data_IF_125773322910
#
_entry.id   IF_125773322910
#
_cell.length_a   1.000
_cell.length_b   1.000
_cell.length_c   1.000
_cell.angle_alpha   90.00
_cell.angle_beta   90.00
_cell.angle_gamma   90.00
#
_symmetry.space_group_name_H-M   'P 1'
#
loop_
_entity.id
_entity.type
_entity.pdbx_description
1 polymer ?
#
# COMPACT_ATOMS: atom_id res chain seq x y z
N UNK A 1 -16.81 -17.63 10.27
CA UNK A 1 -15.43 -17.51 9.31
C UNK A 1 -14.52 -16.27 9.55
N UNK A 2 -13.19 -16.53 9.96
CA UNK A 2 -12.52 -15.68 10.20
C UNK A 2 -12.16 -14.73 9.21
N UNK A 3 -11.83 -13.63 9.42
CA UNK A 3 -11.61 -12.27 8.68
C UNK A 3 -10.83 -12.37 7.62
N UNK A 4 -9.58 -12.30 8.45
CA UNK A 4 -8.24 -12.70 7.69
C UNK A 4 -8.76 -14.33 6.62
N UNK A 5 -9.03 -15.10 6.87
CA UNK A 5 -9.26 -15.85 6.27
C UNK A 5 -10.34 -15.26 4.41
N UNK A 6 -11.00 -15.08 4.84
CA UNK A 6 -12.03 -14.24 4.01
C UNK A 6 -11.36 -13.07 3.03
N UNK A 7 -10.25 -12.32 3.58
CA UNK A 7 -9.30 -11.31 2.64
C UNK A 7 -8.26 -12.39 1.92
N UNK A 8 -7.52 -13.01 1.89
CA UNK A 8 -6.65 -14.06 1.83
C UNK A 8 -7.54 -14.51 0.14
N UNK A 9 -9.05 -15.19 0.56
CA UNK A 9 -9.69 -15.62 -0.30
C UNK A 9 -9.95 -14.40 -1.45
N UNK A 10 -10.41 -13.84 -1.12
CA UNK A 10 -11.00 -12.52 -2.25
C UNK A 10 -9.36 -12.43 -2.72
N UNK A 11 -8.44 -12.00 -2.19
CA UNK A 11 -7.22 -12.01 -3.16
C UNK A 11 -6.61 -13.00 -3.58
N UNK A 12 -6.93 -14.30 -3.75
CA UNK A 12 -7.01 -15.27 -4.70
C UNK A 12 -7.93 -15.23 -5.80
N UNK A 13 -8.97 -14.46 -5.69
CA UNK A 13 -10.12 -14.29 -6.68
C UNK A 13 -10.23 -13.24 -7.50
N UNK A 14 -9.30 -12.26 -7.03
CA UNK A 14 -9.35 -10.82 -8.03
C UNK A 14 -8.59 -10.33 -8.90
N UNK A 15 -9.50 -10.42 -10.13
CA UNK A 15 -8.79 -10.37 -11.15
C UNK A 15 -7.67 -9.30 -11.63
N UNK A 16 -7.26 -8.64 -10.50
CA UNK A 16 -6.17 -7.44 -10.75
C UNK A 16 -5.10 -8.11 -10.17
N UNK A 17 -4.99 -9.00 -9.43
CA UNK A 17 -3.75 -9.57 -8.80
C UNK A 17 -3.37 -10.46 -9.33
N UNK A 18 -2.15 -10.46 -10.04
CA UNK A 18 -0.97 -10.98 -11.03
C UNK A 18 -1.07 -12.80 -10.66
N UNK A 19 -0.69 -12.93 -11.68
CA UNK A 19 -0.78 -14.68 -10.81
C UNK A 19 1.02 -14.82 -10.16
N UNK A 20 1.49 -14.41 -10.75
CA UNK A 20 2.84 -14.53 -9.17
C UNK A 20 2.32 -14.45 -8.14
N UNK A 21 1.92 -13.42 -7.88
CA UNK A 21 1.46 -13.16 -6.54
C UNK A 21 0.92 -14.11 -6.44
N UNK A 22 -0.70 -14.43 -6.92
CA UNK A 22 -1.20 -15.62 -6.45
C UNK A 22 -0.30 -16.92 -6.18
N UNK A 23 0.12 -17.46 -7.09
CA UNK A 23 1.33 -18.49 -6.56
C UNK A 23 1.83 -18.82 -5.06
N UNK A 24 2.04 -17.49 -5.05
CA UNK A 24 3.23 -17.12 -3.99
C UNK A 24 1.96 -17.05 -2.67
N UNK A 25 0.97 -16.70 -2.91
CA UNK A 25 -0.09 -17.00 -1.69
C UNK A 25 -1.10 -18.65 -1.67
N UNK A 26 -0.97 -18.83 -2.71
CA UNK A 26 -1.36 -20.70 -2.98
C UNK A 26 0.19 -21.47 -2.11
N UNK A 27 1.25 -20.94 -2.04
CA UNK A 27 2.36 -21.60 -1.20
C UNK A 27 2.12 -21.59 0.04
N UNK A 28 1.28 -20.69 0.53
CA UNK A 28 0.99 -20.67 2.17
C UNK A 28 0.01 -20.94 2.66
N UNK A 29 -1.10 -21.91 1.47
CA UNK A 29 -2.29 -22.51 1.71
C UNK A 29 -2.80 -23.23 3.00
N UNK A 30 -1.57 -24.01 3.39
CA UNK A 30 -1.85 -24.65 4.54
C UNK A 30 -0.79 -24.66 5.67
N UNK A 31 -0.34 -22.94 5.68
CA UNK A 31 0.03 -22.47 6.92
C UNK A 31 -1.09 -21.17 7.32
N UNK A 32 -1.85 -21.55 8.30
CA UNK A 32 -2.65 -20.66 8.67
C UNK A 32 -2.17 -19.44 9.87
N UNK A 33 -0.86 -19.78 10.13
CA UNK A 33 -0.53 -18.45 10.90
C UNK A 33 0.02 -17.29 9.99
N UNK A 34 0.78 -17.72 8.76
CA UNK A 34 0.75 -17.18 7.94
C UNK A 34 -0.21 -16.25 7.19
N UNK A 35 -1.11 -16.94 7.11
CA UNK A 35 -2.37 -16.47 6.01
C UNK A 35 -2.62 -15.30 7.46
N UNK A 36 -2.70 -15.58 8.65
CA UNK A 36 -3.32 -14.59 9.50
C UNK A 36 -2.50 -13.42 9.79
N UNK A 37 -1.10 -13.47 9.53
CA UNK A 37 -0.21 -12.54 10.09
C UNK A 37 -0.23 -11.56 8.64
N UNK A 38 -0.81 -12.41 7.66
CA UNK A 38 -0.73 -11.78 6.01
C UNK A 38 -2.06 -10.64 6.37
N UNK A 39 -2.70 -11.06 6.65
CA UNK A 39 -4.50 -10.68 6.14
C UNK A 39 -4.82 -10.20 7.26
N UNK A 40 -4.88 -10.05 8.43
CA UNK A 40 -5.78 -10.03 9.77
C UNK A 40 -6.32 -8.57 9.58
N UNK A 41 -5.55 -7.80 9.66
CA UNK A 41 -5.98 -6.04 8.86
C UNK A 41 -5.48 -5.40 7.06
N UNK A 42 -6.09 -4.61 6.97
CA UNK A 42 -5.54 -4.27 5.78
C UNK A 42 -4.47 -2.67 6.48
N UNK A 43 -3.02 -2.40 5.45
CA UNK A 43 -1.94 -1.51 5.57
C UNK A 43 -2.94 -0.06 5.36
N UNK A 44 -2.56 0.91 6.41
CA UNK A 44 -2.83 1.80 6.39
C UNK A 44 -1.92 2.98 6.80
N UNK A 45 -2.50 3.96 6.79
CA UNK A 45 -1.11 5.12 7.30
C UNK A 45 -1.22 5.58 8.74
N UNK A 46 -0.30 5.60 9.16
CA UNK A 46 0.35 5.90 10.39
C UNK A 46 0.47 7.25 10.49
N UNK A 47 0.50 7.67 11.87
CA UNK A 47 1.84 8.88 12.44
C UNK A 47 2.70 8.58 11.75
N UNK A 48 3.82 7.85 11.39
CA UNK A 48 5.22 7.23 11.10
C UNK A 48 4.65 7.63 9.40
N UNK A 49 3.51 7.34 8.63
CA UNK A 49 3.69 7.47 7.21
C UNK A 49 3.20 6.14 6.67
N UNK A 50 3.26 5.37 5.80
CA UNK A 50 2.97 3.57 5.57
C UNK A 50 4.08 3.16 5.88
N UNK A 51 4.06 2.38 6.52
CA UNK A 51 5.36 1.01 6.80
C UNK A 51 4.36 0.23 6.69
N UNK A 52 5.27 -1.31 6.46
CA UNK A 52 4.90 -2.54 6.82
C UNK A 52 6.00 -3.04 6.38
N UNK A 53 5.77 -4.61 6.05
CA UNK A 53 6.38 -5.78 5.67
C UNK A 53 6.27 -6.01 3.95
N UNK A 54 7.70 -6.23 3.24
CA UNK A 54 7.07 -6.15 1.93
C UNK A 54 6.79 -7.80 2.10
N UNK A 55 5.56 -7.57 1.28
CA UNK A 55 5.12 -9.20 0.90
C UNK A 55 4.15 -8.79 0.57
N UNK A 56 3.45 -9.94 0.09
CA UNK A 56 2.12 -10.34 -0.68
C UNK A 56 0.61 -10.60 0.83
N UNK A 57 0.11 -9.65 0.41
CA UNK A 57 -0.92 -9.84 1.65
C UNK A 57 -1.53 -8.13 2.02
N UNK A 58 -2.82 -8.12 2.68
CA UNK A 58 -3.37 -6.60 2.82
C UNK A 58 -2.93 -6.19 4.18
N UNK A 59 -2.03 -6.84 4.83
CA UNK A 59 -1.26 -6.42 5.49
C UNK A 59 0.06 -6.37 5.58
N UNK A 60 0.77 -6.32 4.19
CA UNK A 60 2.02 -6.06 3.83
C UNK A 60 2.03 -5.33 2.65
N UNK A 61 3.63 -4.48 2.52
CA UNK A 61 3.45 -4.14 1.72
C UNK A 61 4.07 -3.71 0.46
N UNK A 62 2.69 -4.01 -0.76
CA UNK A 62 2.92 -3.97 -1.77
C UNK A 62 2.47 -3.34 -2.93
N UNK A 63 2.29 -3.74 -4.42
CA UNK A 63 1.83 -2.37 -4.94
C UNK A 63 0.55 -2.45 -4.89
N UNK A 64 0.14 -3.37 -4.64
CA UNK A 64 -1.93 -3.63 -4.37
C UNK A 64 -1.98 -2.51 -2.98
N UNK A 65 -1.35 -2.84 -2.18
CA UNK A 65 -2.05 -2.27 -0.94
C UNK A 65 -0.74 -0.77 -0.83
N UNK A 66 -0.05 -0.53 -1.30
CA UNK A 66 0.41 1.01 -1.72
C UNK A 66 -0.80 1.69 -2.42
N UNK A 67 -0.89 1.21 -3.20
CA UNK A 67 -1.78 1.72 -4.22
C UNK A 67 -3.71 1.97 -4.04
N UNK A 68 -3.86 1.41 -2.81
CA UNK A 68 -5.19 1.16 -2.28
C UNK A 68 -4.95 2.37 -1.29
N UNK A 69 -3.97 2.62 -0.30
CA UNK A 69 -3.37 3.45 0.64
C UNK A 69 -3.62 5.16 0.31
N UNK A 70 -2.68 4.78 -0.66
CA UNK A 70 -2.41 6.13 -1.63
C UNK A 70 -3.72 6.77 -1.92
N UNK A 71 -4.69 5.72 -2.89
CA UNK A 71 -6.22 6.21 -3.25
C UNK A 71 -6.65 6.68 -2.29
N UNK A 72 -6.66 6.23 -0.93
CA UNK A 72 -7.61 6.70 0.38
C UNK A 72 -6.92 8.41 0.62
N UNK A 73 -5.69 8.52 1.01
CA UNK A 73 -5.44 9.49 1.09
C UNK A 73 -5.97 10.75 -0.45
N UNK A 74 -5.62 10.23 -1.09
CA UNK A 74 -5.83 11.14 -2.48
C UNK A 74 -7.38 11.20 -2.09
N UNK A 75 -8.19 10.66 -1.93
CA UNK A 75 -10.07 10.73 -1.28
C UNK A 75 -9.98 12.05 -1.05
N UNK A 76 -9.13 11.42 0.17
CA UNK A 76 -9.55 12.85 1.67
C UNK A 76 -9.01 14.13 1.08
N UNK A 77 -7.76 14.00 0.24
CA UNK A 77 -7.13 15.36 -0.49
C UNK A 77 -8.15 16.17 -1.50
N UNK A 78 -8.84 15.46 -2.29
CA UNK A 78 -9.75 15.89 -2.96
C UNK A 78 -10.95 16.37 -2.38
N UNK A 79 -11.49 16.08 -1.21
CA UNK A 79 -12.56 16.32 -0.49
C UNK A 79 -11.95 17.14 0.66
N UNK A 80 -11.13 17.60 1.46
CA UNK A 80 -10.33 18.73 1.70
C UNK A 80 -10.19 20.02 0.61
N UNK A 81 -10.38 19.86 -0.61
CA UNK A 81 -9.99 20.97 -1.63
C UNK A 81 -8.11 21.49 -1.84
N UNK A 82 -7.58 20.81 -0.96
CA UNK A 82 -6.31 20.97 -1.06
C UNK A 82 -5.27 20.52 -2.16
N UNK A 83 -5.91 19.84 -3.21
CA UNK A 83 -5.45 19.05 -4.33
C UNK A 83 -4.31 19.72 -5.15
N UNK A 84 -4.37 21.03 -5.56
CA UNK A 84 -3.65 22.18 -5.77
C UNK A 84 -2.08 22.34 -5.08
N UNK A 85 -2.10 22.15 -3.44
CA UNK A 85 -0.82 22.22 -3.62
C UNK A 85 -0.13 20.76 -3.57
N UNK A 86 -0.55 19.83 -3.67
CA UNK A 86 0.73 18.81 -3.93
C UNK A 86 0.80 17.51 -2.92
N UNK A 87 1.29 16.69 -2.78
CA UNK A 87 2.12 15.73 -1.90
C UNK A 87 3.93 15.76 -2.21
N UNK A 88 3.98 15.48 -1.10
CA UNK A 88 5.72 15.39 -1.22
C UNK A 88 5.59 14.32 -0.57
N UNK A 89 6.39 12.59 -0.80
CA UNK A 89 6.56 11.47 -1.10
C UNK A 89 8.05 11.17 -0.48
N UNK A 90 8.48 11.05 0.63
CA UNK A 90 9.58 10.80 1.11
C UNK A 90 10.05 9.15 1.05
N UNK A 91 10.54 8.83 1.02
CA UNK A 91 10.73 6.82 0.84
C UNK A 91 11.86 6.38 1.84
N UNK A 92 12.22 5.68 2.45
CA UNK A 92 13.48 5.14 2.69
C UNK A 92 13.56 3.49 2.22
N UNK A 93 14.40 3.36 1.88
CA UNK A 93 14.91 2.21 0.98
C UNK A 93 14.31 0.92 2.09
N UNK A 94 14.87 1.19 3.15
CA UNK A 94 14.69 -0.19 4.07
C UNK A 94 13.18 -0.86 4.61
N UNK A 95 12.24 0.42 4.02
CA UNK A 95 11.10 0.45 4.44
C UNK A 95 10.03 0.12 3.07
N UNK A 96 10.28 1.18 2.32
CA UNK A 96 9.76 1.04 0.92
C UNK A 96 10.45 0.84 -0.48
N UNK A 97 10.11 0.52 -1.07
CA UNK A 97 10.92 0.20 -2.34
C UNK A 97 11.03 1.82 -3.69
N UNK A 98 11.73 1.88 -4.11
CA UNK A 98 11.92 3.12 -4.71
C UNK A 98 10.06 3.06 -5.46
N UNK A 99 9.85 1.89 -6.05
CA UNK A 99 9.06 1.06 -7.05
C UNK A 99 7.56 1.49 -6.43
N UNK A 100 7.33 0.93 -5.08
CA UNK A 100 6.18 1.27 -4.55
C UNK A 100 6.15 2.93 -3.85
N UNK A 101 7.29 3.89 -4.01
CA UNK A 101 7.05 5.24 -3.78
C UNK A 101 6.57 5.48 -5.56
N UNK A 102 6.71 5.33 -6.38
CA UNK A 102 6.26 5.34 -7.65
C UNK A 102 5.25 5.10 -8.31
N UNK A 103 4.66 3.74 -7.53
CA UNK A 103 2.99 3.41 -7.44
C UNK A 103 2.28 4.62 -6.74
N UNK A 104 2.70 5.37 -5.38
CA UNK A 104 1.47 6.23 -5.04
C UNK A 104 1.69 7.68 -5.78
N UNK A 105 3.10 7.94 -6.35
CA UNK A 105 2.89 8.92 -6.89
C UNK A 105 1.96 8.61 -8.06
N UNK A 106 2.25 7.85 -9.47
CA UNK A 106 1.34 8.06 -10.25
C UNK A 106 -0.24 8.11 -9.73
N UNK A 107 -0.82 6.93 -8.28
CA UNK A 107 -1.87 7.26 -8.02
C UNK A 107 -2.38 8.90 -8.09
N UNK A 108 -1.69 9.58 -6.99
CA UNK A 108 -2.07 11.05 -6.70
C UNK A 108 -1.73 12.07 -7.98
N UNK A 109 -1.06 11.42 -9.08
CA UNK A 109 -1.09 12.08 -10.25
C UNK A 109 -2.38 11.55 -11.24
N UNK A 110 -2.92 10.73 -11.18
CA UNK A 110 -3.68 10.12 -11.59
C UNK A 110 -5.48 10.92 -11.18
N UNK A 111 -5.07 11.17 -9.88
CA UNK A 111 -6.08 11.73 -8.92
C UNK A 111 -6.51 13.32 -9.15
N UNK A 112 -4.95 14.15 -10.15
CA UNK A 112 -4.85 15.64 -10.27
C UNK A 112 -3.96 15.60 -9.21
N UNK A 113 -3.51 15.45 -8.68
CA UNK A 113 -2.79 15.87 -7.18
C UNK A 113 -1.38 15.75 -7.31
N UNK A 114 -0.60 16.64 -7.45
CA UNK A 114 0.87 16.54 -8.01
C UNK A 114 1.67 16.50 -7.22
N UNK A 115 2.71 15.43 -7.41
CA UNK A 115 3.44 14.62 -6.41
C UNK A 115 4.85 14.85 -6.67
N UNK A 116 5.65 14.85 -5.45
CA UNK A 116 6.96 15.17 -5.49
C UNK A 116 7.48 14.08 -4.75
N UNK A 117 8.03 12.79 -5.75
CA UNK A 117 8.95 11.55 -5.29
C UNK A 117 10.58 11.94 -4.72
N UNK A 118 10.85 11.91 -3.65
CA UNK A 118 12.46 11.52 -3.17
C UNK A 118 12.74 10.54 -2.02
N UNK A 119 14.25 9.91 -2.11
CA UNK A 119 14.38 9.47 -1.05
C UNK A 119 14.74 9.91 0.44
N UNK A 120 14.88 9.34 1.43
CA UNK A 120 15.38 9.96 2.79
C UNK A 120 16.50 9.08 3.44
N UNK A 121 16.66 9.48 4.30
CA UNK A 121 17.76 8.81 4.74
C UNK A 121 17.18 8.22 6.03
N UNK A 122 16.49 8.64 5.81
CA UNK A 122 15.48 8.24 7.09
C UNK A 122 14.04 8.10 7.05
N UNK A 123 13.48 7.56 7.79
CA UNK A 123 11.39 7.23 7.41
C UNK A 123 10.78 8.41 7.63
N UNK A 124 10.10 8.75 7.21
CA UNK A 124 9.18 10.30 7.19
C UNK A 124 7.94 9.81 6.39
N UNK A 125 6.87 10.33 6.91
CA UNK A 125 5.75 10.49 6.90
C UNK A 125 5.69 11.04 4.80
N UNK A 126 4.02 10.39 4.64
CA UNK A 126 3.62 11.56 3.11
C UNK A 126 3.45 12.64 3.72
N UNK A 127 3.93 13.65 2.70
CA UNK A 127 3.34 15.05 3.57
C UNK A 127 2.58 15.94 2.32
N UNK A 128 1.12 16.43 2.98
CA UNK A 128 0.55 17.23 2.29
C UNK A 128 0.94 18.35 1.86
N UNK A 129 1.79 19.11 0.77
CA UNK A 129 2.03 20.67 1.04
C UNK A 129 0.90 21.69 0.61
#
# INVERSE_FOLDING_TARGET
MEDYRVRYEQWLNDPFIDEETKAELRSIADNEMEIKERFFKELEFGTGGLRGIIGNGSNRLNQYTVGKASQGLANYILKEGTQDKGVAIAYDSRFMSPEFAEVAGLIFAANGIPAFVYPSLRPVPLIRK
#
